data_IF_416442977787
#
_entry.id   IF_416442977787
#
_cell.length_a   1.000
_cell.length_b   1.000
_cell.length_c   1.000
_cell.angle_alpha   90.00
_cell.angle_beta   90.00
_cell.angle_gamma   90.00
#
_symmetry.space_group_name_H-M   'P 1'
#
loop_
_entity.id
_entity.type
_entity.pdbx_description
1 polymer ?
#
# COMPACT_ATOMS: atom_id res chain seq x y z
N UNK A 1 -30.95 0.47 60.93
CA UNK A 1 -30.00 0.35 59.77
C UNK A 1 -30.93 -0.50 58.70
N UNK A 2 -30.91 0.36 57.94
CA UNK A 2 -31.99 -0.21 57.49
C UNK A 2 -31.58 -0.55 55.38
N UNK A 3 -31.41 -1.98 55.65
CA UNK A 3 -31.19 -3.00 54.02
C UNK A 3 -31.11 -2.33 52.23
N UNK A 4 -32.17 -1.67 52.72
CA UNK A 4 -32.85 -1.01 51.67
C UNK A 4 -32.12 -0.26 50.53
N UNK A 5 -31.78 1.09 50.89
CA UNK A 5 -30.57 1.72 50.22
C UNK A 5 -29.26 1.20 49.28
N UNK A 6 -28.92 0.12 49.36
CA UNK A 6 -27.99 -0.04 48.28
C UNK A 6 -28.65 -0.66 46.94
N UNK A 7 -29.84 -1.07 46.79
CA UNK A 7 -30.18 -1.34 45.69
C UNK A 7 -30.45 -0.65 44.36
N UNK A 8 -30.03 1.12 44.90
CA UNK A 8 -30.25 2.08 43.90
C UNK A 8 -29.03 2.49 43.17
N UNK A 9 -27.73 2.12 43.70
CA UNK A 9 -26.45 2.79 43.09
C UNK A 9 -25.77 1.90 41.79
N UNK A 10 -26.63 0.95 41.78
CA UNK A 10 -26.06 -0.02 40.78
C UNK A 10 -26.14 -0.06 39.21
N UNK A 11 -27.26 0.72 38.86
CA UNK A 11 -28.07 0.94 37.49
C UNK A 11 -26.89 1.85 36.39
N UNK A 12 -26.34 2.49 37.25
CA UNK A 12 -25.54 3.69 36.28
C UNK A 12 -24.17 3.12 35.37
N UNK A 13 -23.84 1.59 34.80
CA UNK A 13 -23.28 1.30 33.74
C UNK A 13 -23.62 1.74 32.67
N UNK A 14 -23.21 2.95 32.15
CA UNK A 14 -23.22 3.37 30.73
C UNK A 14 -22.62 2.75 29.92
N UNK A 15 -23.89 2.40 28.99
CA UNK A 15 -23.29 1.82 27.57
C UNK A 15 -21.94 2.85 26.92
N UNK A 16 -20.77 2.20 27.09
CA UNK A 16 -19.89 2.57 26.23
C UNK A 16 -20.50 2.02 24.63
N UNK A 17 -21.23 2.61 24.22
CA UNK A 17 -21.31 2.54 22.60
C UNK A 17 -19.94 2.10 21.80
N UNK A 18 -19.49 0.97 21.59
CA UNK A 18 -18.19 0.51 20.81
C UNK A 18 -18.67 0.91 19.43
N UNK A 19 -17.91 2.35 19.32
CA UNK A 19 -17.71 2.88 18.24
C UNK A 19 -16.99 1.77 17.35
N UNK A 20 -17.18 1.16 16.94
CA UNK A 20 -16.55 0.04 15.61
C UNK A 20 -16.10 1.08 14.36
N UNK A 21 -14.76 1.51 14.41
CA UNK A 21 -14.02 1.99 13.21
C UNK A 21 -14.38 0.55 12.58
N UNK A 22 -14.94 0.78 11.35
CA UNK A 22 -14.88 -0.57 10.48
C UNK A 22 -13.62 -0.18 9.61
N UNK A 23 -12.55 -0.83 9.80
CA UNK A 23 -11.16 -1.46 9.47
C UNK A 23 -11.87 -0.84 7.69
N UNK A 24 -10.77 0.03 7.19
CA UNK A 24 -11.19 0.10 5.29
C UNK A 24 -10.19 -1.07 5.09
N UNK A 25 -11.60 -1.85 4.79
CA UNK A 25 -11.03 -3.19 4.08
C UNK A 25 -11.28 -3.05 2.64
N UNK A 26 -10.27 -2.97 1.91
CA UNK A 26 -10.31 -3.49 0.15
C UNK A 26 -9.99 -4.83 -0.34
N UNK A 27 -11.10 -5.42 -0.78
CA UNK A 27 -10.84 -6.65 -1.54
C UNK A 27 -10.54 -6.80 -2.83
N UNK A 28 -9.12 -7.08 -3.37
CA UNK A 28 -8.70 -7.01 -4.90
C UNK A 28 -9.12 -8.02 -5.34
N UNK A 29 -9.49 -8.92 -5.08
CA UNK A 29 -9.94 -10.88 -5.80
C UNK A 29 -9.22 -11.85 -5.40
N UNK A 30 -7.38 -11.21 -5.27
CA UNK A 30 -6.18 -12.04 -5.57
C UNK A 30 -5.89 -12.29 -3.44
N UNK A 31 -6.14 -10.83 -2.78
CA UNK A 31 -5.92 -10.90 -1.41
C UNK A 31 -7.23 -9.61 -0.85
N UNK A 32 -7.17 -9.61 0.72
CA UNK A 32 -7.75 -8.38 0.86
C UNK A 32 -6.82 -7.80 1.71
N UNK A 33 -7.10 -6.23 1.75
CA UNK A 33 -6.55 -5.07 2.11
C UNK A 33 -6.32 -4.16 3.27
N UNK A 34 -6.47 -4.06 4.72
CA UNK A 34 -6.62 -3.44 5.87
C UNK A 34 -6.05 -2.33 5.52
N UNK A 35 -6.35 -0.83 4.93
CA UNK A 35 -5.91 0.20 5.13
C UNK A 35 -5.63 0.99 6.35
N UNK A 36 -5.73 2.80 6.20
CA UNK A 36 -5.83 2.95 7.54
C UNK A 36 -6.56 4.40 6.84
N UNK A 37 -7.52 4.36 7.53
CA UNK A 37 -7.84 6.53 7.92
C UNK A 37 -7.45 7.40 8.40
N UNK A 38 -7.03 8.52 7.67
CA UNK A 38 -5.90 9.65 7.74
C UNK A 38 -6.90 10.26 8.32
N UNK A 39 -7.95 10.47 8.73
CA UNK A 39 -8.55 11.58 9.31
C UNK A 39 -9.03 12.58 8.99
N UNK A 40 -8.40 13.15 7.30
CA UNK A 40 -8.74 14.26 6.55
C UNK A 40 -9.21 14.09 5.73
N UNK A 41 -10.77 13.05 5.30
CA UNK A 41 -11.19 12.46 4.57
C UNK A 41 -10.72 11.93 3.32
N UNK A 42 -9.40 11.17 3.88
CA UNK A 42 -8.61 10.55 3.15
C UNK A 42 -8.16 9.21 3.72
N UNK A 43 -8.92 7.98 2.76
CA UNK A 43 -8.41 7.04 2.89
C UNK A 43 -7.04 6.48 2.67
N UNK A 44 -6.04 5.61 3.11
CA UNK A 44 -4.54 5.01 2.47
C UNK A 44 -4.66 3.43 2.62
N UNK A 45 -4.29 2.77 1.57
CA UNK A 45 -3.73 1.50 1.66
C UNK A 45 -2.60 1.31 0.91
N UNK A 46 -1.59 1.12 1.88
CA UNK A 46 0.26 1.33 1.50
C UNK A 46 0.89 -0.07 1.25
N UNK A 47 1.70 -0.72 0.39
CA UNK A 47 2.15 -1.44 0.56
C UNK A 47 1.50 -2.84 -0.09
N UNK A 48 0.30 -2.54 -1.05
CA UNK A 48 -0.78 -3.62 -1.69
C UNK A 48 0.67 -4.34 -3.24
N UNK A 49 0.62 -5.47 -3.20
CA UNK A 49 1.26 -6.30 -3.92
C UNK A 49 1.09 -6.47 -5.16
N UNK A 50 1.39 -6.18 -6.31
CA UNK A 50 0.88 -6.06 -7.50
C UNK A 50 1.02 -7.26 -8.16
N UNK A 51 2.67 -7.52 -7.86
CA UNK A 51 3.50 -8.85 -8.98
C UNK A 51 4.35 -9.68 -7.75
N UNK A 52 4.33 -10.94 -8.24
CA UNK A 52 5.16 -11.58 -7.62
C UNK A 52 6.71 -11.17 -6.71
N UNK A 53 7.07 -11.01 -5.97
CA UNK A 53 8.45 -11.27 -5.18
C UNK A 53 8.96 -11.51 -6.64
N UNK A 54 10.04 -10.55 -7.31
CA UNK A 54 10.78 -10.55 -8.30
C UNK A 54 12.51 -11.15 -8.12
N UNK A 55 12.05 -12.05 -6.93
CA UNK A 55 13.78 -13.18 -6.50
C UNK A 55 13.66 -14.47 -6.74
N UNK A 56 14.78 -15.27 -6.79
CA UNK A 56 15.07 -16.88 -7.37
C UNK A 56 15.01 -16.64 -8.96
N UNK A 57 14.19 -17.16 -9.42
CA UNK A 57 13.61 -17.56 -10.78
C UNK A 57 13.16 -16.39 -11.44
N UNK A 58 12.25 -15.60 -10.39
CA UNK A 58 11.89 -14.85 -10.99
C UNK A 58 12.48 -13.45 -11.25
N UNK A 59 14.12 -13.49 -10.94
CA UNK A 59 15.19 -12.42 -11.26
C UNK A 59 15.15 -12.51 -12.38
N UNK A 60 15.15 -10.60 -12.79
CA UNK A 60 15.20 -10.66 -14.71
C UNK A 60 14.22 -11.41 -15.21
N UNK A 61 13.08 -12.04 -14.70
CA UNK A 61 11.78 -12.18 -15.84
C UNK A 61 11.01 -11.11 -15.52
N UNK A 62 9.64 -11.11 -16.60
CA UNK A 62 8.35 -10.21 -16.31
C UNK A 62 8.05 -10.26 -15.21
N UNK A 63 7.71 -9.25 -14.74
CA UNK A 63 6.31 -9.29 -13.40
C UNK A 63 5.78 -10.74 -13.47
N UNK A 64 5.37 -11.43 -12.92
CA UNK A 64 4.01 -12.32 -12.90
C UNK A 64 3.37 -11.74 -11.66
N UNK A 65 1.59 -12.28 -11.63
CA UNK A 65 0.65 -12.54 -11.09
C UNK A 65 1.02 -12.47 -9.53
N UNK A 66 0.18 -11.83 -8.40
CA UNK A 66 0.90 -12.04 -6.93
C UNK A 66 -0.08 -12.81 -7.10
N UNK A 67 0.71 -13.54 -5.85
CA UNK A 67 0.16 -14.63 -4.87
C UNK A 67 -0.78 -14.48 -4.69
N UNK A 68 -2.10 -15.01 -4.77
CA UNK A 68 -3.43 -15.30 -4.21
C UNK A 68 -3.49 -16.18 -3.28
N UNK A 69 -3.48 -15.64 -2.23
CA UNK A 69 -3.61 -16.07 -0.67
C UNK A 69 -5.13 -15.98 0.09
N UNK A 70 -5.87 -14.96 -0.28
CA UNK A 70 -7.17 -14.37 0.24
C UNK A 70 -7.35 -14.32 1.71
N UNK A 71 -6.08 -13.90 1.95
CA UNK A 71 -5.20 -13.42 3.51
C UNK A 71 -5.34 -11.90 3.41
N UNK A 72 -6.35 -11.28 4.66
CA UNK A 72 -6.27 -10.06 4.89
C UNK A 72 -4.70 -9.23 5.64
N UNK A 73 -4.58 -8.69 4.76
CA UNK A 73 -2.77 -8.22 4.55
C UNK A 73 -3.21 -6.46 5.28
N UNK A 74 -2.28 -6.54 6.09
CA UNK A 74 -2.11 -4.63 6.40
C UNK A 74 -0.87 -4.36 5.54
N UNK A 75 -2.43 -2.90 5.25
CA UNK A 75 -1.82 -2.00 4.55
C UNK A 75 -1.26 -0.67 4.84
N UNK A 76 -1.05 -0.76 6.02
CA UNK A 76 -1.18 0.32 7.02
C UNK A 76 0.51 0.73 7.00
N UNK A 77 1.31 0.68 6.48
CA UNK A 77 2.69 1.22 6.37
C UNK A 77 3.13 0.99 5.20
N UNK A 78 4.23 1.88 4.17
CA UNK A 78 4.73 1.50 2.86
C UNK A 78 5.99 0.56 3.35
N UNK A 79 6.24 -0.21 2.22
CA UNK A 79 7.40 -1.41 2.19
C UNK A 79 8.12 -0.88 1.34
N UNK A 80 9.79 -1.47 1.18
CA UNK A 80 10.45 -1.40 0.85
C UNK A 80 10.62 -0.96 -0.44
N UNK A 81 11.70 0.06 -0.80
CA UNK A 81 12.02 0.39 -2.19
C UNK A 81 12.98 -0.81 -2.81
N UNK A 82 12.23 -0.76 -3.83
CA UNK A 82 13.78 -1.53 -5.02
C UNK A 82 15.13 -1.77 -5.10
N UNK A 83 15.94 -2.61 -4.73
CA UNK A 83 17.39 -2.46 -4.87
C UNK A 83 18.11 -1.91 -6.06
N UNK A 84 18.77 -1.36 -5.26
CA UNK A 84 19.90 -0.99 -7.04
C UNK A 84 21.19 -1.23 -6.49
N UNK A 85 22.26 -1.24 -7.71
CA UNK A 85 23.75 -2.06 -7.13
C UNK A 85 24.22 -0.75 -6.35
N UNK A 86 24.34 -1.36 -5.04
CA UNK A 86 24.63 -0.33 -4.07
C UNK A 86 25.96 -1.13 -3.53
N UNK A 87 26.88 -0.96 -3.24
CA UNK A 87 28.00 -1.39 -2.46
C UNK A 87 27.89 -1.21 -1.43
N UNK A 88 26.73 -1.20 -0.42
CA UNK A 88 26.60 -1.13 1.49
C UNK A 88 25.71 -1.94 1.50
N UNK A 89 25.84 -3.21 1.87
CA UNK A 89 25.42 -4.16 2.12
C UNK A 89 24.06 -3.26 3.28
N UNK A 90 24.77 -2.93 4.40
CA UNK A 90 24.39 -2.00 5.52
C UNK A 90 22.47 -2.05 4.75
N UNK A 91 22.50 -1.27 4.13
CA UNK A 91 21.48 -0.79 3.92
C UNK A 91 20.12 -1.77 3.30
N UNK A 92 20.71 -3.08 2.89
CA UNK A 92 18.86 -4.20 2.38
C UNK A 92 19.09 -4.58 3.38
N UNK A 93 17.61 -4.93 3.07
CA UNK A 93 16.58 -5.53 4.29
C UNK A 93 16.39 -4.00 5.20
N UNK A 94 16.73 -3.38 5.15
CA UNK A 94 16.17 -1.99 6.19
C UNK A 94 15.40 -0.91 5.39
N UNK A 95 15.58 -0.35 4.32
CA UNK A 95 15.75 0.43 3.68
C UNK A 95 15.04 -0.27 1.71
N UNK A 96 15.77 -1.25 1.77
CA UNK A 96 15.84 -1.67 0.08
C UNK A 96 15.30 -3.03 0.04
N UNK A 97 14.30 -3.47 -1.02
CA UNK A 97 14.70 -5.08 -0.75
C UNK A 97 14.58 -5.59 -2.82
N UNK A 98 15.32 -6.69 -2.35
CA UNK A 98 14.23 -6.90 -4.37
C UNK A 98 13.28 -7.68 -4.16
N UNK A 99 12.58 -8.05 -3.15
CA UNK A 99 10.86 -8.13 -2.83
C UNK A 99 10.42 -6.67 -2.59
N UNK A 100 10.09 -5.91 -3.62
CA UNK A 100 9.82 -4.23 -3.95
C UNK A 100 8.96 -4.03 -4.51
N UNK A 101 8.21 -5.08 -5.63
CA UNK A 101 6.96 -4.78 -6.50
C UNK A 101 5.23 -4.25 -5.96
N UNK A 102 5.53 -3.30 -4.98
CA UNK A 102 4.33 -2.77 -4.47
C UNK A 102 4.26 -1.66 -4.80
N UNK A 103 2.49 -0.83 -4.57
CA UNK A 103 2.30 0.08 -4.92
C UNK A 103 1.02 0.64 -3.45
N UNK A 104 0.88 2.11 -3.70
CA UNK A 104 0.19 2.44 -2.58
C UNK A 104 -0.90 3.69 -3.23
N UNK A 105 -1.89 3.43 -2.43
CA UNK A 105 -3.29 3.93 -2.81
C UNK A 105 -3.43 4.70 -1.74
N UNK A 106 -4.19 6.24 -2.44
CA UNK A 106 -5.03 6.98 -1.56
C UNK A 106 -6.29 7.49 -2.01
N UNK A 107 -7.40 7.26 -1.85
CA UNK A 107 -8.40 7.69 -2.02
C UNK A 107 -9.22 8.40 -1.24
N UNK A 108 -10.49 9.60 -1.26
CA UNK A 108 -11.27 9.88 -0.82
C UNK A 108 -12.31 9.09 -0.16
N UNK A 109 -12.27 9.25 1.59
CA UNK A 109 -12.76 8.07 2.40
C UNK A 109 -14.56 7.85 2.11
N UNK A 110 -15.00 9.17 1.79
CA UNK A 110 -16.74 8.71 1.59
C UNK A 110 -16.68 8.20 0.02
N UNK A 111 -16.27 8.46 -0.73
CA UNK A 111 -16.49 8.10 -2.18
C UNK A 111 -17.22 6.86 -2.30
N UNK A 112 -18.32 6.73 -2.95
CA UNK A 112 -19.06 5.38 -3.44
C UNK A 112 -17.74 4.24 -4.10
N UNK A 113 -18.35 2.95 -3.42
CA UNK A 113 -17.54 1.95 -3.99
C UNK A 113 -17.29 1.82 -5.91
N UNK A 114 -18.68 2.26 -6.64
CA UNK A 114 -19.18 2.57 -8.03
C UNK A 114 -18.50 4.64 -8.91
N UNK A 115 -18.25 4.97 -7.67
CA UNK A 115 -17.87 6.41 -8.24
C UNK A 115 -16.54 6.09 -9.33
N UNK A 116 -16.55 7.23 -10.47
CA UNK A 116 -15.50 7.33 -11.34
C UNK A 116 -15.10 8.60 -10.97
N UNK A 117 -13.92 8.31 -10.32
CA UNK A 117 -13.00 9.31 -9.94
C UNK A 117 -11.76 9.10 -10.63
N UNK A 118 -10.99 10.07 -10.94
CA UNK A 118 -9.79 10.32 -11.88
C UNK A 118 -8.81 9.49 -10.96
N UNK A 119 -7.80 8.87 -11.65
CA UNK A 119 -7.13 7.68 -11.10
C UNK A 119 -6.21 8.40 -11.73
N UNK A 120 -4.51 9.42 -10.96
CA UNK A 120 -3.53 9.96 -11.12
C UNK A 120 -2.60 8.43 -10.25
N UNK A 121 -1.56 8.22 -11.66
CA UNK A 121 -0.72 7.09 -11.23
C UNK A 121 0.50 8.15 -11.52
N UNK A 122 1.16 7.78 -10.40
CA UNK A 122 2.82 8.50 -9.86
C UNK A 122 3.56 7.49 -10.26
N UNK A 123 4.01 7.92 -11.17
CA UNK A 123 5.36 6.64 -11.92
C UNK A 123 6.44 7.46 -10.84
N UNK A 124 7.23 7.29 -9.91
CA UNK A 124 8.56 7.89 -9.44
C UNK A 124 9.66 8.27 -10.60
N UNK A 125 10.40 9.07 -10.55
CA UNK A 125 11.88 9.08 -10.73
C UNK A 125 12.97 8.51 -10.11
N UNK A 126 14.10 8.81 -10.52
CA UNK A 126 15.49 8.35 -10.15
C UNK A 126 16.32 7.75 -11.15
N UNK A 127 16.00 8.64 -11.96
CA UNK A 127 17.55 8.14 -13.25
C UNK A 127 17.21 6.46 -13.53
N UNK A 128 16.61 5.60 -13.34
CA UNK A 128 16.60 4.32 -13.67
C UNK A 128 17.31 3.54 -13.08
N UNK A 129 18.04 4.11 -11.74
CA UNK A 129 19.21 3.91 -10.90
C UNK A 129 18.66 4.10 -9.49
N UNK A 130 17.39 4.41 -9.02
CA UNK A 130 16.89 4.73 -7.71
C UNK A 130 15.58 4.75 -8.05
N UNK A 131 14.76 4.22 -6.84
CA UNK A 131 13.62 5.01 -6.29
C UNK A 131 13.64 6.41 -5.27
N UNK A 132 13.54 7.18 -6.02
CA UNK A 132 14.00 8.11 -4.83
C UNK A 132 12.61 8.95 -4.48
N UNK A 133 11.60 8.61 -4.54
CA UNK A 133 10.17 9.10 -3.99
C UNK A 133 9.27 8.38 -3.67
N UNK A 134 9.73 7.25 -3.14
CA UNK A 134 8.97 5.63 -2.47
C UNK A 134 7.79 6.11 -1.64
N UNK A 135 7.58 7.13 -0.74
CA UNK A 135 7.21 7.40 0.73
C UNK A 135 6.16 8.63 -0.05
N UNK A 136 5.83 9.49 -0.99
CA UNK A 136 4.86 10.39 -1.24
C UNK A 136 3.79 9.83 -0.86
N UNK A 137 2.96 10.91 0.22
CA UNK A 137 1.83 11.01 0.42
C UNK A 137 0.59 11.34 -0.79
N UNK A 138 -0.25 11.21 -0.83
CA UNK A 138 -0.74 11.41 -1.96
C UNK A 138 -2.58 12.64 -1.67
N UNK A 139 -2.03 12.54 0.39
CA UNK A 139 -3.54 13.07 0.58
C UNK A 139 -3.98 14.60 0.13
N UNK A 140 -2.70 15.58 0.28
CA UNK A 140 -2.91 16.50 0.07
C UNK A 140 -3.27 17.56 -1.32
N UNK A 141 -2.94 16.07 -2.47
CA UNK A 141 -3.73 16.52 -3.95
C UNK A 141 -5.18 16.07 -4.11
N UNK A 142 -4.94 14.90 -3.38
CA UNK A 142 -6.89 14.82 -3.41
C UNK A 142 -7.48 15.54 -2.45
N UNK A 143 -7.16 16.50 -1.37
CA UNK A 143 -7.72 18.12 -1.06
C UNK A 143 -7.97 18.88 -2.13
N UNK A 144 -6.74 19.20 -2.76
CA UNK A 144 -6.27 20.21 -3.22
C UNK A 144 -7.49 20.19 -4.85
N UNK A 145 -7.47 18.54 -5.32
CA UNK A 145 -8.67 18.35 -6.07
C UNK A 145 -10.22 18.45 -5.86
N UNK A 146 -10.37 18.98 -4.31
CA UNK A 146 -12.03 18.53 -3.66
C UNK A 146 -12.34 17.28 -3.65
N UNK A 147 -11.25 16.27 -2.93
CA UNK A 147 -11.82 14.76 -3.04
C UNK A 147 -12.48 14.01 -4.53
N UNK A 148 -11.64 14.24 -5.56
CA UNK A 148 -12.46 14.41 -7.11
C UNK A 148 -10.93 13.08 -7.54
N UNK A 149 -10.11 12.78 -6.85
CA UNK A 149 -8.85 12.09 -7.97
C UNK A 149 -8.70 11.13 -6.67
N UNK A 150 -8.45 9.94 -7.29
CA UNK A 150 -7.37 8.73 -6.51
C UNK A 150 -5.93 8.67 -6.58
N UNK A 151 -5.17 8.88 -6.25
CA UNK A 151 -3.32 9.00 -6.26
C UNK A 151 -3.41 7.44 -5.91
N UNK A 152 -2.30 6.79 -6.83
CA UNK A 152 -1.58 5.34 -6.64
C UNK A 152 -0.42 5.89 -7.11
N UNK A 153 0.91 5.74 -5.92
CA UNK A 153 2.20 5.76 -6.09
C UNK A 153 2.66 4.37 -6.31
N UNK A 154 3.83 3.64 -6.81
CA UNK A 154 4.37 2.39 -7.29
C UNK A 154 6.18 2.66 -6.91
N UNK A 155 6.33 1.81 -6.81
CA UNK A 155 7.92 1.00 -6.61
C UNK A 155 8.00 0.40 -8.54
N UNK A 156 9.10 0.19 -8.88
CA UNK A 156 9.45 -0.30 -9.93
C UNK A 156 11.02 -1.32 -10.03
N UNK A 157 10.99 -2.14 -10.61
CA UNK A 157 12.54 -2.51 -10.47
C UNK A 157 13.41 -1.30 -11.93
N UNK A 158 14.65 -1.03 -11.12
CA UNK A 158 15.19 -0.23 -11.42
C UNK A 158 16.95 -0.92 -11.78
N UNK A 159 17.63 -0.66 -12.66
CA UNK A 159 18.73 -1.27 -13.20
C UNK A 159 19.69 -1.79 -12.53
N UNK A 160 20.23 -2.91 -12.05
CA UNK A 160 21.03 -3.05 -11.23
C UNK A 160 21.89 -3.02 -12.53
N UNK A 161 23.60 -2.97 -12.48
CA UNK A 161 24.19 -3.33 -13.80
C UNK A 161 24.13 -4.70 -14.23
N UNK A 162 23.81 -4.58 -15.44
CA UNK A 162 23.46 -6.25 -16.21
C UNK A 162 24.57 -7.02 -15.87
N UNK A 163 24.66 -8.59 -15.06
CA UNK A 163 25.69 -9.19 -15.38
C UNK A 163 25.59 -9.34 -16.69
N UNK A 164 27.19 -9.52 -17.25
CA UNK A 164 26.96 -9.30 -19.45
C UNK A 164 26.49 -10.36 -20.08
N UNK A 165 26.53 -11.74 -19.17
CA UNK A 165 25.89 -12.68 -19.55
C UNK A 165 23.90 -13.08 -19.46
N UNK A 166 23.08 -12.36 -18.98
CA UNK A 166 22.04 -12.19 -18.65
C UNK A 166 21.37 -11.98 -20.29
N UNK A 167 20.40 -13.08 -20.94
CA UNK A 167 19.67 -12.83 -21.71
C UNK A 167 18.85 -11.76 -21.93
N UNK A 168 18.59 -10.73 -23.52
CA UNK A 168 17.74 -10.31 -23.84
C UNK A 168 16.55 -10.16 -23.42
N UNK A 169 16.03 -9.86 -21.67
CA UNK A 169 14.84 -9.66 -21.61
C UNK A 169 14.55 -8.47 -21.77
N UNK A 170 13.62 -7.93 -22.94
CA UNK A 170 13.29 -6.05 -23.12
C UNK A 170 12.38 -5.90 -21.79
N UNK A 171 12.42 -4.41 -21.41
CA UNK A 171 11.63 -3.83 -20.50
C UNK A 171 10.74 -3.36 -21.10
N UNK A 172 9.62 -4.62 -21.28
CA UNK A 172 8.20 -4.05 -21.43
C UNK A 172 7.58 -3.62 -19.61
N UNK A 173 6.80 -2.35 -19.70
CA UNK A 173 5.94 -2.17 -18.68
C UNK A 173 5.13 -2.37 -18.45
N UNK A 174 4.50 -3.71 -19.04
CA UNK A 174 3.15 -4.19 -19.45
C UNK A 174 2.50 -3.02 -17.86
N UNK A 175 1.52 -2.53 -18.31
CA UNK A 175 0.18 -1.99 -17.08
C UNK A 175 -1.04 -2.83 -18.27
N UNK A 176 -1.42 -3.99 -17.92
CA UNK A 176 -2.56 -4.17 -18.17
C UNK A 176 -3.46 -3.95 -17.76
N UNK A 177 -4.20 -3.07 -17.94
CA UNK A 177 -5.44 -1.65 -17.19
C UNK A 177 -7.02 -2.68 -17.35
#
# INVERSE_FOLDING_TARGET
MDPRSHLLLLTTLMLFAFVNSVAPIVDVSYNEYKGKDLGNSVTQWLGIRYAAPPVGDLRFMPPQDPVRSRQSKDASKFKLKCVVHSTQAQVIGKSRSEDCLFLNVFAPKDAPRKAKLLVFIDIQGGGFNANSRYMINGSNLIQASGLKVVIVTLNYRVLPSRPEKSPRVGTEIYFQI
#
